data_IF_065377322283
#
_entry.id   IF_065377322283
#
_cell.length_a   1.000
_cell.length_b   1.000
_cell.length_c   1.000
_cell.angle_alpha   90.00
_cell.angle_beta   90.00
_cell.angle_gamma   90.00
#
_symmetry.space_group_name_H-M   'P 1'
#
loop_
_entity.id
_entity.type
_entity.pdbx_description
1 polymer ?
#
# COMPACT_ATOMS: atom_id res chain seq x y z
N UNK A 1 58.17 3.55 -9.57
CA UNK A 1 57.81 2.62 -8.80
C UNK A 1 56.39 2.63 -8.40
N UNK A 2 54.85 1.76 -8.77
CA UNK A 2 54.13 1.90 -8.53
C UNK A 2 54.06 1.55 -6.90
N UNK A 3 53.47 2.29 -5.72
CA UNK A 3 53.41 1.92 -4.47
C UNK A 3 52.82 0.23 -4.54
N UNK A 4 53.06 -0.50 -3.45
CA UNK A 4 52.50 -2.04 -3.56
C UNK A 4 50.96 -1.65 -2.82
N UNK A 5 50.54 -0.71 -2.12
CA UNK A 5 49.92 -0.31 -1.77
C UNK A 5 48.41 0.52 -3.03
N UNK A 6 49.20 0.98 -3.94
CA UNK A 6 48.53 1.45 -5.17
C UNK A 6 48.20 -0.13 -5.99
N UNK A 7 48.64 -1.02 -6.17
CA UNK A 7 48.37 -2.16 -6.77
C UNK A 7 47.54 -2.89 -6.14
N UNK A 8 47.04 -2.95 -5.24
CA UNK A 8 46.20 -3.60 -3.98
C UNK A 8 44.93 -2.76 -4.35
N UNK A 9 45.17 -1.35 -4.16
CA UNK A 9 43.62 -0.61 -4.60
C UNK A 9 43.10 -0.93 -5.76
N UNK A 10 43.86 -0.44 -6.79
CA UNK A 10 43.66 -1.13 -8.60
C UNK A 10 42.78 -2.48 -8.41
N UNK A 11 43.54 -3.73 -7.92
CA UNK A 11 43.00 -5.15 -7.94
C UNK A 11 41.77 -5.22 -7.35
N UNK A 12 41.21 -4.50 -5.84
CA UNK A 12 40.25 -4.64 -5.63
C UNK A 12 39.11 -3.58 -6.15
N UNK A 13 39.20 -2.51 -6.84
CA UNK A 13 38.42 -1.80 -7.81
C UNK A 13 37.41 -2.63 -9.20
N UNK A 14 38.79 -3.37 -9.37
CA UNK A 14 38.69 -4.40 -10.69
C UNK A 14 37.73 -5.21 -10.22
N UNK A 15 37.89 -5.84 -8.90
CA UNK A 15 37.17 -7.47 -9.04
C UNK A 15 35.62 -6.92 -8.40
N UNK A 16 35.49 -5.22 -8.17
CA UNK A 16 33.62 -5.12 -8.07
C UNK A 16 33.21 -4.64 -9.13
N UNK A 17 33.61 -4.56 -10.32
CA UNK A 17 33.21 -4.01 -11.58
C UNK A 17 32.30 -5.40 -12.33
N UNK A 18 32.63 -6.31 -12.02
CA UNK A 18 31.17 -7.49 -12.79
C UNK A 18 29.86 -7.08 -12.17
N UNK A 19 30.17 -7.20 -10.67
CA UNK A 19 29.26 -7.26 -9.89
C UNK A 19 27.90 -5.99 -10.17
N UNK A 20 28.73 -4.80 -10.17
CA UNK A 20 27.60 -3.98 -10.47
C UNK A 20 27.07 -3.89 -11.56
N UNK A 21 27.92 -4.37 -12.80
CA UNK A 21 27.46 -4.62 -14.10
C UNK A 21 26.05 -5.85 -14.69
N UNK A 22 26.09 -6.87 -13.60
CA UNK A 22 25.49 -7.78 -13.40
C UNK A 22 23.92 -7.54 -13.31
N UNK A 23 24.31 -6.33 -12.02
CA UNK A 23 22.86 -5.44 -11.17
C UNK A 23 22.71 -4.67 -12.10
N UNK A 24 22.84 -4.28 -12.74
CA UNK A 24 22.09 -2.81 -13.98
C UNK A 24 21.81 -3.37 -14.72
N UNK A 25 22.47 -4.53 -15.55
CA UNK A 25 21.81 -5.04 -16.63
C UNK A 25 20.55 -6.38 -16.37
N UNK A 26 20.36 -6.71 -14.96
CA UNK A 26 19.34 -7.35 -14.38
C UNK A 26 18.13 -6.55 -14.53
N UNK A 27 18.57 -5.04 -13.69
CA UNK A 27 17.47 -3.82 -13.78
C UNK A 27 16.86 -3.79 -14.57
N UNK A 28 17.60 -3.48 -15.80
CA UNK A 28 17.27 -2.78 -17.56
C UNK A 28 16.24 -4.08 -17.84
N UNK A 29 16.76 -5.11 -17.90
CA UNK A 29 16.01 -6.22 -18.26
C UNK A 29 14.58 -6.26 -17.64
N UNK A 30 14.77 -6.02 -16.20
CA UNK A 30 13.76 -6.20 -15.68
C UNK A 30 12.48 -5.54 -15.99
N UNK A 31 13.12 -4.01 -15.90
CA UNK A 31 12.62 -2.47 -16.34
C UNK A 31 11.48 -2.96 -17.89
N UNK A 32 12.71 -3.06 -18.91
CA UNK A 32 11.99 -3.51 -20.25
C UNK A 32 11.07 -4.57 -20.72
N UNK A 33 11.14 -5.47 -19.41
CA UNK A 33 10.20 -6.92 -19.23
C UNK A 33 8.88 -6.07 -18.76
N UNK A 34 8.95 -5.16 -17.88
CA UNK A 34 7.89 -4.36 -16.86
C UNK A 34 6.77 -3.82 -18.30
N UNK A 35 7.70 -3.14 -19.32
CA UNK A 35 7.30 -1.56 -20.17
C UNK A 35 6.46 -2.86 -20.68
N UNK A 36 7.16 -3.97 -21.35
CA UNK A 36 6.22 -5.20 -22.52
C UNK A 36 5.50 -5.86 -22.12
N UNK A 37 4.73 -5.81 -20.53
CA UNK A 37 3.68 -5.86 -20.36
C UNK A 37 4.53 -7.72 -19.95
N UNK A 38 5.54 -8.34 -20.10
CA UNK A 38 5.98 -9.37 -19.47
C UNK A 38 6.25 -9.78 -18.18
N UNK A 39 5.08 -9.72 -17.16
CA UNK A 39 5.35 -9.49 -16.20
C UNK A 39 5.77 -10.69 -15.45
N UNK A 40 6.25 -11.87 -15.94
CA UNK A 40 6.14 -12.91 -15.52
C UNK A 40 7.39 -13.24 -15.78
N UNK A 41 7.95 -12.21 -16.58
CA UNK A 41 9.46 -12.44 -16.62
C UNK A 41 10.75 -11.99 -15.82
N UNK A 42 9.57 -10.48 -16.48
CA UNK A 42 9.90 -9.51 -15.23
C UNK A 42 10.17 -9.80 -13.84
N UNK A 43 9.23 -10.62 -13.08
CA UNK A 43 8.96 -11.12 -11.53
C UNK A 43 10.43 -11.69 -11.51
N UNK A 44 10.65 -13.14 -12.21
CA UNK A 44 11.96 -13.73 -12.54
C UNK A 44 13.43 -13.46 -12.18
N UNK A 45 13.35 -12.07 -13.43
CA UNK A 45 14.41 -11.42 -13.44
C UNK A 45 14.49 -10.63 -12.17
N UNK A 46 13.79 -10.27 -11.42
CA UNK A 46 13.99 -8.64 -10.52
C UNK A 46 13.98 -10.04 -9.09
N UNK A 47 13.30 -11.56 -9.20
CA UNK A 47 13.74 -12.25 -7.74
C UNK A 47 15.31 -12.38 -8.16
N UNK A 48 15.37 -12.70 -9.54
CA UNK A 48 17.25 -12.72 -9.19
C UNK A 48 17.96 -12.03 -8.83
N UNK A 49 17.67 -10.59 -9.44
CA UNK A 49 18.27 -9.34 -8.79
C UNK A 49 18.24 -9.57 -7.44
N UNK A 50 17.34 -9.48 -6.86
CA UNK A 50 17.10 -9.37 -5.07
C UNK A 50 18.09 -10.64 -4.25
N UNK A 51 18.20 -11.99 -5.29
CA UNK A 51 19.13 -12.60 -4.49
C UNK A 51 20.61 -12.34 -4.38
N UNK A 52 21.19 -11.48 -5.42
CA UNK A 52 21.98 -11.45 -5.81
C UNK A 52 23.08 -9.93 -5.28
N UNK A 53 22.01 -9.03 -5.04
CA UNK A 53 21.95 -7.68 -4.68
C UNK A 53 22.56 -7.88 -2.68
N UNK A 54 23.95 -7.69 -2.64
CA UNK A 54 24.09 -7.18 -1.67
C UNK A 54 22.81 -6.35 -0.56
N UNK A 55 23.17 -6.16 0.90
CA UNK A 55 22.03 -5.58 1.20
C UNK A 55 22.35 -4.60 1.14
N UNK A 56 21.77 -3.32 0.04
CA UNK A 56 22.50 -2.46 -0.17
C UNK A 56 21.14 -0.93 -0.43
N UNK A 57 21.59 -0.24 -1.17
CA UNK A 57 20.25 1.20 -1.29
C UNK A 57 19.56 0.23 -2.45
N UNK A 58 20.12 -0.59 -3.50
CA UNK A 58 19.02 -0.81 -4.88
C UNK A 58 18.38 -1.88 -4.09
N UNK A 59 17.94 -2.65 -3.29
CA UNK A 59 17.42 -3.71 -2.78
C UNK A 59 16.32 -2.71 -2.34
N UNK A 60 16.31 -1.82 -2.12
CA UNK A 60 14.61 -0.97 -1.53
C UNK A 60 13.69 -0.55 -3.25
N UNK A 61 14.57 -0.44 -4.33
CA UNK A 61 13.53 0.12 -5.46
C UNK A 61 13.81 -1.20 -6.21
N UNK A 62 14.21 -2.08 -6.11
CA UNK A 62 14.09 -3.46 -6.33
C UNK A 62 12.96 -4.23 -6.28
N UNK A 63 12.52 -4.14 -4.93
CA UNK A 63 11.89 -4.97 -4.21
C UNK A 63 10.87 -3.84 -4.61
N UNK A 64 10.61 -3.06 -4.78
CA UNK A 64 9.60 -1.84 -4.82
C UNK A 64 9.14 -1.99 -6.31
N UNK A 65 9.92 -2.34 -7.02
CA UNK A 65 9.80 -2.63 -8.89
C UNK A 65 9.03 -4.36 -8.61
N UNK A 66 9.29 -4.86 -7.71
CA UNK A 66 8.65 -6.42 -7.96
C UNK A 66 7.47 -6.59 -7.34
N UNK A 67 7.23 -5.14 -6.27
CA UNK A 67 5.97 -5.42 -5.67
C UNK A 67 4.97 -5.01 -6.78
N UNK A 68 5.41 -3.75 -7.66
CA UNK A 68 4.55 -3.40 -8.47
C UNK A 68 4.38 -4.02 -9.87
N UNK A 69 4.74 -5.54 -10.47
CA UNK A 69 5.30 -6.09 -11.08
C UNK A 69 4.31 -7.17 -10.71
N UNK A 70 4.18 -7.62 -9.24
CA UNK A 70 3.34 -8.52 -8.79
C UNK A 70 1.98 -8.13 -8.95
N UNK A 71 1.32 -6.57 -8.56
CA UNK A 71 0.76 -5.98 -8.29
C UNK A 71 -0.30 -5.85 -10.01
N UNK A 72 0.57 -5.91 -11.19
CA UNK A 72 0.14 -5.67 -12.25
C UNK A 72 -0.18 -7.40 -13.01
N UNK A 73 0.31 -8.25 -12.50
CA UNK A 73 0.16 -9.80 -11.75
C UNK A 73 -1.53 -10.34 -11.88
N UNK A 74 -1.98 -9.17 -10.49
CA UNK A 74 -2.90 -9.82 -9.75
C UNK A 74 -2.83 -10.74 -8.57
N UNK A 75 -1.51 -10.55 -8.35
CA UNK A 75 -0.97 -11.05 -7.27
C UNK A 75 -0.58 -10.20 -5.36
N UNK A 76 -2.47 -9.66 -5.43
CA UNK A 76 -1.90 -9.00 -4.84
C UNK A 76 -2.00 -8.68 -3.41
N UNK A 77 -2.27 -9.57 -3.08
CA UNK A 77 -1.81 -10.08 -1.86
C UNK A 77 -0.06 -10.10 -1.31
N UNK A 78 0.44 -10.48 -2.48
CA UNK A 78 2.42 -10.72 -2.38
C UNK A 78 2.27 -9.81 -2.31
N UNK A 79 2.26 -8.38 -3.87
CA UNK A 79 2.33 -7.25 -3.57
C UNK A 79 2.41 -6.36 -2.29
N UNK A 80 1.38 -6.77 -1.34
CA UNK A 80 1.08 -5.96 -0.23
C UNK A 80 1.93 -5.93 0.48
N UNK A 81 2.75 -7.48 0.83
CA UNK A 81 3.53 -7.97 1.99
C UNK A 81 5.14 -7.54 1.34
N UNK A 82 5.26 -7.28 -0.16
CA UNK A 82 6.35 -6.39 -0.73
C UNK A 82 6.57 -5.14 -0.44
N UNK A 83 5.20 -4.29 -0.65
CA UNK A 83 5.37 -3.00 -0.25
C UNK A 83 5.53 -2.65 1.30
N UNK A 84 5.33 -3.36 2.13
CA UNK A 84 5.39 -3.17 3.31
C UNK A 84 7.02 -3.33 4.18
N UNK A 85 7.80 -3.33 2.97
CA UNK A 85 9.48 -2.75 3.35
C UNK A 85 9.43 -1.91 3.81
N UNK A 86 10.20 -1.59 4.82
CA UNK A 86 10.43 -0.20 5.28
C UNK A 86 11.81 -0.17 4.79
N UNK A 87 11.84 1.27 4.22
CA UNK A 87 13.64 1.38 3.70
C UNK A 87 14.13 2.44 4.91
N UNK A 88 15.22 2.44 4.93
CA UNK A 88 15.96 3.15 5.58
C UNK A 88 15.37 4.47 5.28
N UNK A 89 15.66 5.50 6.90
CA UNK A 89 15.06 6.48 7.32
C UNK A 89 16.32 7.78 6.51
N UNK A 90 15.67 8.09 4.95
CA UNK A 90 16.42 9.54 4.53
C UNK A 90 15.91 10.02 3.68
N UNK A 91 15.99 11.19 3.49
CA UNK A 91 15.07 12.27 2.39
C UNK A 91 15.28 11.62 1.09
N UNK A 92 15.90 11.00 0.97
CA UNK A 92 16.13 10.49 -0.52
C UNK A 92 15.18 8.88 -0.93
N UNK A 93 15.05 8.23 0.38
CA UNK A 93 14.01 6.80 0.61
C UNK A 93 12.54 7.61 0.76
N UNK A 94 12.41 8.94 1.04
CA UNK A 94 10.83 9.24 1.30
C UNK A 94 10.18 9.46 0.22
N UNK A 95 10.34 9.28 -1.33
CA UNK A 95 9.60 9.46 -2.78
C UNK A 95 9.04 7.76 -2.61
N UNK A 96 10.14 7.15 -2.53
CA UNK A 96 9.91 5.49 -2.18
C UNK A 96 9.25 4.76 -0.85
N UNK A 97 9.38 5.51 -0.30
CA UNK A 97 8.04 4.99 1.13
C UNK A 97 6.96 5.48 1.01
N UNK A 98 6.44 6.74 0.42
CA UNK A 98 5.49 7.50 -0.07
C UNK A 98 4.34 6.63 -1.39
N UNK A 99 5.26 6.16 -2.13
CA UNK A 99 4.80 5.23 -3.55
C UNK A 99 4.34 4.00 -2.55
N UNK A 100 5.34 3.23 -1.99
CA UNK A 100 5.17 2.10 -1.66
C UNK A 100 3.88 1.96 -0.33
N UNK A 101 3.73 2.72 0.74
CA UNK A 101 2.54 2.96 1.28
C UNK A 101 0.96 3.20 0.39
N UNK A 102 1.18 4.36 -0.68
CA UNK A 102 0.21 4.14 -1.43
C UNK A 102 -0.30 2.77 -2.22
N UNK A 103 0.60 2.18 -3.00
CA UNK A 103 0.74 0.89 -3.77
C UNK A 103 0.16 -0.15 -2.63
N UNK A 104 0.92 -0.23 -1.71
CA UNK A 104 0.40 -1.12 -0.66
C UNK A 104 -1.25 -0.92 -0.07
N UNK A 105 -1.80 0.18 -0.01
CA UNK A 105 -3.17 0.71 -0.12
C UNK A 105 -3.84 0.25 -0.75
N UNK A 106 -3.43 0.06 -2.29
CA UNK A 106 -4.33 -0.35 -3.26
C UNK A 106 -4.30 -1.94 -3.62
N UNK A 107 -2.73 -2.29 -3.20
CA UNK A 107 -2.70 -3.79 -3.47
C UNK A 107 -3.82 -4.34 -2.11
N UNK A 108 -3.87 -3.98 -0.78
CA UNK A 108 -4.81 -4.41 0.46
C UNK A 108 -6.25 -4.48 -0.53
N UNK A 109 -6.60 -3.08 -1.00
CA UNK A 109 -8.01 -3.04 -1.66
C UNK A 109 -8.68 -3.86 -2.87
N UNK A 110 -7.24 -3.84 -3.52
CA UNK A 110 -7.54 -5.16 -4.60
C UNK A 110 -7.61 -6.99 -4.10
N UNK A 111 -6.96 -6.93 -3.23
CA UNK A 111 -6.86 -8.13 -2.54
C UNK A 111 -8.46 -8.89 -1.33
N UNK A 112 -8.48 -7.08 -1.20
CA UNK A 112 -10.20 -7.63 -0.41
C UNK A 112 -11.16 -7.90 -1.64
N UNK A 113 -10.85 -7.14 -2.64
CA UNK A 113 -12.40 -7.15 -3.56
C UNK A 113 -11.99 -8.94 -4.43
N UNK A 114 -11.16 -9.29 -4.53
CA UNK A 114 -11.50 -10.97 -5.01
C UNK A 114 -11.33 -11.69 -3.79
N UNK A 115 -11.19 -11.25 -2.51
CA UNK A 115 -12.06 -12.31 -1.03
C UNK A 115 -13.41 -12.34 -1.23
N UNK A 116 -13.62 -13.27 -1.17
CA UNK A 116 -15.27 -13.71 -0.72
C UNK A 116 -15.44 -14.07 0.89
N UNK A 117 -14.88 -14.04 1.91
CA UNK A 117 -15.08 -13.71 2.90
C UNK A 117 -15.10 -12.84 3.78
N UNK A 118 -16.35 -12.02 3.89
CA UNK A 118 -16.58 -10.83 4.70
C UNK A 118 -15.48 -10.15 5.81
N UNK A 119 -15.05 -10.83 6.96
CA UNK A 119 -14.18 -10.91 7.84
C UNK A 119 -12.82 -10.69 6.95
N UNK A 120 -12.40 -11.24 5.87
CA UNK A 120 -11.44 -11.09 5.50
C UNK A 120 -11.11 -9.86 4.16
N UNK A 121 -12.29 -9.70 3.77
CA UNK A 121 -12.59 -8.60 3.17
C UNK A 121 -12.50 -7.22 3.85
N UNK A 122 -13.21 -7.34 5.17
CA UNK A 122 -12.92 -6.25 6.22
C UNK A 122 -11.88 -6.18 6.14
N UNK A 123 -11.45 -6.80 6.79
CA UNK A 123 -9.22 -6.77 7.17
C UNK A 123 -8.50 -5.90 6.06
N UNK A 124 -8.79 -6.71 5.02
CA UNK A 124 -8.03 -5.97 4.04
C UNK A 124 -8.65 -4.41 3.64
N UNK A 125 -9.53 -4.12 3.64
CA UNK A 125 -10.04 -3.09 3.29
C UNK A 125 -9.85 -1.99 4.68
N UNK A 126 -9.89 -2.22 5.96
CA UNK A 126 -9.54 -1.49 6.72
C UNK A 126 -7.67 -1.40 6.84
N UNK A 127 -7.08 -2.28 6.76
CA UNK A 127 -5.48 -2.28 6.34
C UNK A 127 -5.42 -1.26 5.12
N UNK A 128 -6.16 -1.09 3.84
CA UNK A 128 -5.88 -0.15 2.93
C UNK A 128 -6.28 0.94 3.77
N UNK A 129 -6.97 1.40 4.44
CA UNK A 129 -7.59 2.87 4.84
C UNK A 129 -6.42 3.13 5.55
N UNK A 130 -5.95 2.04 6.89
CA UNK A 130 -4.81 2.94 7.16
C UNK A 130 -3.62 2.86 6.64
N UNK A 131 -3.10 2.74 5.67
CA UNK A 131 -2.19 3.29 4.40
C UNK A 131 -2.62 4.33 3.53
N UNK A 132 -3.79 4.39 3.39
CA UNK A 132 -3.83 6.01 2.94
C UNK A 132 -4.17 6.78 3.95
N UNK A 133 -4.85 7.01 5.07
CA UNK A 133 -4.31 7.84 6.01
C UNK A 133 -3.01 8.25 6.34
N UNK A 134 -2.31 7.19 6.59
CA UNK A 134 -0.74 7.33 7.02
C UNK A 134 0.21 8.32 5.91
N UNK A 135 -0.42 7.79 4.58
CA UNK A 135 -0.19 9.03 3.35
C UNK A 135 -0.94 10.07 3.73
N UNK A 136 -1.66 10.41 4.01
CA UNK A 136 -2.63 11.60 3.42
C UNK A 136 -2.05 12.36 5.00
N UNK A 137 -1.37 11.84 6.10
CA UNK A 137 -0.74 12.43 7.44
C UNK A 137 0.45 13.04 7.04
N UNK A 138 1.30 12.42 6.17
CA UNK A 138 2.51 12.94 5.54
C UNK A 138 2.58 13.96 4.45
N UNK A 139 1.41 13.73 3.19
CA UNK A 139 1.14 14.32 2.37
C UNK A 139 -0.44 14.95 2.40
N UNK A 140 -0.85 15.86 3.00
CA UNK A 140 -2.42 16.06 2.95
C UNK A 140 -3.02 16.59 1.69
N UNK A 141 -2.09 16.50 0.93
CA UNK A 141 -2.83 17.18 -0.33
C UNK A 141 -2.69 16.52 -1.71
N UNK A 142 -2.14 14.68 -1.55
CA UNK A 142 -2.80 14.08 -2.19
C UNK A 142 -4.45 13.59 -2.61
N UNK A 143 -4.12 13.96 -3.63
CA UNK A 143 -5.57 13.89 -4.25
C UNK A 143 -6.04 12.87 -4.61
N UNK A 144 -5.26 11.24 -4.87
CA UNK A 144 -5.55 9.84 -4.95
C UNK A 144 -5.48 9.21 -4.13
N UNK A 145 -4.96 9.15 -3.26
CA UNK A 145 -4.97 8.79 -1.58
C UNK A 145 -6.44 9.18 -1.00
N UNK A 146 -6.93 10.48 -0.84
CA UNK A 146 -7.96 10.90 -0.57
C UNK A 146 -9.07 10.27 -1.29
N UNK A 147 -9.28 10.37 -2.32
CA UNK A 147 -10.55 9.27 -3.37
C UNK A 147 -10.47 8.10 -3.32
N UNK A 148 -8.97 7.10 -3.00
CA UNK A 148 -9.23 5.83 -2.76
C UNK A 148 -9.43 5.79 -1.42
N UNK A 149 -9.19 6.34 -0.17
CA UNK A 149 -9.86 6.56 0.98
C UNK A 149 -10.87 6.53 1.03
N UNK A 150 -11.46 7.54 0.42
CA UNK A 150 -13.36 7.79 0.37
C UNK A 150 -14.14 6.38 0.00
N UNK A 151 -13.45 5.83 -1.49
CA UNK A 151 -13.65 4.62 -2.26
C UNK A 151 -13.95 3.47 -1.25
N UNK A 152 -12.96 3.28 -0.52
CA UNK A 152 -12.37 1.99 0.62
C UNK A 152 -13.52 2.41 1.91
N UNK A 153 -13.40 3.71 1.86
CA UNK A 153 -14.49 3.93 3.36
C UNK A 153 -15.97 3.44 2.98
N UNK A 154 -16.31 3.65 1.68
CA UNK A 154 -17.66 3.25 0.81
C UNK A 154 -17.58 1.48 0.81
N UNK A 155 -17.12 0.99 0.52
CA UNK A 155 -16.94 -0.61 0.00
C UNK A 155 -17.06 -0.81 1.84
N UNK A 156 -16.47 -0.82 2.90
CA UNK A 156 -16.65 -1.05 4.11
C UNK A 156 -18.04 -0.84 4.62
N UNK A 157 -18.36 0.45 4.73
CA UNK A 157 -20.11 0.81 5.01
C UNK A 157 -20.99 -0.41 3.97
N UNK A 158 -20.63 -0.82 3.15
CA UNK A 158 -21.59 -1.21 2.04
C UNK A 158 -21.69 -2.78 2.14
N UNK A 159 -20.41 -3.22 3.28
CA UNK A 159 -20.60 -4.66 3.86
C UNK A 159 -21.03 -5.02 4.96
N UNK A 160 -21.31 -3.46 5.72
CA UNK A 160 -22.00 -3.69 6.83
C UNK A 160 -23.07 -2.65 6.56
N UNK A 161 -24.39 -2.80 5.93
CA UNK A 161 -25.18 -1.79 5.61
C UNK A 161 -25.58 -1.25 6.64
N UNK A 162 -26.54 -0.30 7.28
CA UNK A 162 -27.05 -0.54 8.49
C UNK A 162 -28.45 -0.74 8.19
N UNK A 163 -28.76 -1.50 9.38
CA UNK A 163 -30.10 -2.36 9.07
C UNK A 163 -31.26 -0.89 9.37
N UNK A 164 -31.26 -0.77 7.44
CA UNK A 164 -32.95 0.59 8.04
C UNK A 164 -33.93 -0.40 7.90
N UNK A 165 -34.78 -0.59 9.39
CA UNK A 165 -35.98 -0.79 9.55
C UNK A 165 -36.46 -0.32 8.43
N UNK A 166 -37.20 -1.22 7.13
CA UNK A 166 -38.45 -0.51 6.60
C UNK A 166 -39.68 -0.03 7.90
N UNK A 167 -39.98 1.07 7.74
CA UNK A 167 -40.75 1.32 8.32
C UNK A 167 -42.37 0.74 7.37
N UNK A 168 -42.76 -0.22 7.38
CA UNK A 168 -44.47 -0.52 7.53
C UNK A 168 -44.94 -0.40 8.88
N UNK A 169 -45.53 0.69 8.69
CA UNK A 169 -46.33 1.00 9.68
C UNK A 169 -48.03 -0.06 9.58
N UNK A 170 -48.12 -0.71 10.63
CA UNK A 170 -48.90 -1.89 11.21
C UNK A 170 -49.02 -2.50 12.18
N UNK A 171 -49.56 -2.11 13.33
CA UNK A 171 -50.50 -2.65 14.28
C UNK A 171 -50.30 -4.10 15.12
N UNK A 172 -50.13 -3.97 16.12
CA UNK A 172 -50.24 -4.89 17.63
C UNK A 172 -50.37 -6.36 16.81
N UNK A 173 -49.21 -7.70 17.92
CA UNK A 173 -49.87 -8.20 18.71
C UNK A 173 -48.58 -9.13 19.06
N UNK A 174 -48.52 -9.00 20.61
CA UNK A 174 -47.98 -9.84 21.62
C UNK A 174 -47.89 -11.22 21.43
N UNK A 175 -46.37 -11.98 21.20
CA UNK A 175 -45.93 -13.16 21.66
C UNK A 175 -44.23 -13.15 22.29
N UNK A 176 -43.49 -13.95 23.21
CA UNK A 176 -43.08 -14.42 23.51
C UNK A 176 -41.23 -14.01 23.24
N UNK A 177 -40.16 -13.96 24.05
CA UNK A 177 -39.09 -13.96 23.65
C UNK A 177 -38.23 -15.25 23.07
N UNK A 178 -38.12 -14.84 21.87
CA UNK A 178 -36.75 -16.10 21.18
C UNK A 178 -35.31 -15.43 21.34
N UNK A 179 -34.28 -16.39 21.73
CA UNK A 179 -32.92 -15.86 22.10
C UNK A 179 -32.30 -14.95 21.30
N UNK A 180 -31.90 -13.79 22.14
CA UNK A 180 -31.16 -12.77 21.08
C UNK A 180 -30.04 -13.39 21.04
N UNK A 181 -29.27 -14.06 19.96
CA UNK A 181 -28.07 -14.25 19.34
C UNK A 181 -28.31 -13.26 17.83
N UNK A 182 -27.34 -11.76 18.11
CA UNK A 182 -27.98 -10.40 17.27
C UNK A 182 -27.09 -9.54 18.06
N UNK A 183 -26.08 -8.98 17.19
CA UNK A 183 -25.45 -7.81 17.63
C UNK A 183 -26.61 -6.54 18.09
N UNK A 184 -26.12 -5.93 19.32
CA UNK A 184 -27.01 -4.90 19.60
C UNK A 184 -26.91 -3.99 19.02
N UNK A 185 -27.89 -3.18 18.86
CA UNK A 185 -28.18 -1.41 18.00
C UNK A 185 -27.00 -0.57 18.54
N UNK A 186 -27.02 -0.31 19.96
CA UNK A 186 -26.08 0.55 20.66
C UNK A 186 -24.74 -0.22 20.14
N UNK A 187 -23.75 -1.21 19.71
CA UNK A 187 -22.80 -1.60 18.87
C UNK A 187 -22.80 -0.96 18.02
N UNK A 188 -23.40 -0.64 16.79
CA UNK A 188 -24.03 -0.21 15.73
C UNK A 188 -23.64 0.99 15.48
N UNK A 189 -24.47 1.88 16.08
CA UNK A 189 -24.28 3.10 16.17
C UNK A 189 -22.97 3.91 17.11
N UNK A 190 -22.43 2.93 18.12
CA UNK A 190 -20.63 2.91 18.35
C UNK A 190 -19.73 2.96 17.36
N UNK A 191 -20.02 1.92 17.17
CA UNK A 191 -19.20 1.76 15.84
C UNK A 191 -19.27 2.67 14.41
N UNK A 192 -20.40 3.60 14.02
CA UNK A 192 -20.40 4.58 13.36
C UNK A 192 -20.39 5.81 13.87
N UNK A 193 -20.67 6.06 15.20
CA UNK A 193 -19.92 6.96 15.64
C UNK A 193 -18.89 7.54 15.90
N UNK A 194 -17.57 6.00 15.81
CA UNK A 194 -16.22 6.10 15.74
C UNK A 194 -15.60 6.35 14.35
N UNK A 195 -16.38 5.54 13.30
CA UNK A 195 -16.13 5.92 12.03
C UNK A 195 -16.39 7.74 11.75
N UNK A 196 -16.93 7.79 12.03
CA UNK A 196 -16.99 9.57 12.15
C UNK A 196 -16.44 10.32 12.44
N UNK A 197 -15.86 10.15 14.03
CA UNK A 197 -14.90 10.47 14.37
C UNK A 197 -13.92 10.40 14.16
N UNK A 198 -13.21 9.17 13.46
CA UNK A 198 -12.36 9.27 13.22
C UNK A 198 -12.21 10.18 11.62
N UNK A 199 -12.75 9.82 10.33
CA UNK A 199 -12.69 10.79 9.82
C UNK A 199 -12.77 12.39 10.00
N UNK A 200 -13.37 12.71 10.64
CA UNK A 200 -13.45 14.15 11.59
C UNK A 200 -12.14 14.62 12.02
N UNK A 201 -11.39 13.42 12.29
CA UNK A 201 -10.31 13.83 13.19
C UNK A 201 -8.92 13.49 12.07
N UNK A 202 -9.41 13.04 11.23
CA UNK A 202 -8.44 13.04 10.25
C UNK A 202 -8.43 14.21 9.39
N UNK A 203 -9.74 14.54 9.08
CA UNK A 203 -10.04 15.98 8.07
C UNK A 203 -9.59 17.08 8.86
N UNK A 204 -9.82 17.12 10.06
CA UNK A 204 -9.32 18.18 11.16
C UNK A 204 -7.88 18.47 11.26
N UNK A 205 -7.09 17.28 11.46
CA UNK A 205 -5.18 17.25 11.21
C UNK A 205 -4.88 17.59 9.88
N UNK A 206 -5.75 17.48 8.59
CA UNK A 206 -5.44 17.87 6.88
C UNK A 206 -5.75 19.08 7.04
N UNK A 207 -6.20 19.57 7.52
CA UNK A 207 -6.79 21.53 7.55
C UNK A 207 -5.92 22.27 7.83
N UNK A 208 -5.72 21.60 9.26
CA UNK A 208 -4.38 22.43 9.96
C UNK A 208 -3.08 22.24 9.70
N UNK A 209 -2.77 21.10 8.63
CA UNK A 209 -1.24 20.87 7.97
C UNK A 209 -1.70 21.83 6.79
N UNK A 210 -2.61 22.29 5.83
CA UNK A 210 -2.95 22.98 4.73
C UNK A 210 -3.03 24.23 5.34
N UNK A 211 -2.69 24.77 6.14
CA UNK A 211 -2.35 26.16 6.52
C UNK A 211 -1.04 26.35 5.76
N UNK A 212 0.11 25.72 6.03
CA UNK A 212 1.56 26.17 6.01
C UNK A 212 2.16 25.11 4.61
N UNK A 213 1.04 24.41 3.36
CA UNK A 213 1.07 23.89 2.58
C UNK A 213 1.02 24.17 1.33
N UNK A 214 1.08 24.80 0.72
CA UNK A 214 0.14 25.40 -0.91
C UNK A 214 1.39 25.30 -1.94
N UNK A 215 1.30 23.45 -2.46
CA UNK A 215 1.55 23.62 -4.01
C UNK A 215 1.32 22.63 -4.30
N UNK A 216 0.42 22.09 -5.53
CA UNK A 216 0.12 20.78 -5.97
C UNK A 216 0.80 20.34 -6.74
N UNK A 217 0.27 18.56 -6.42
CA UNK A 217 1.27 17.33 -6.70
C UNK A 217 -0.36 16.57 -7.10
N UNK A 218 0.16 16.69 -8.62
CA UNK A 218 -0.61 15.59 -9.52
C UNK A 218 0.17 14.46 -8.93
N UNK A 219 -0.06 13.42 -8.61
CA UNK A 219 1.23 11.79 -8.60
C UNK A 219 1.18 10.85 -9.24
N UNK A 220 2.47 10.77 -10.28
CA UNK A 220 2.98 9.98 -10.82
C UNK A 220 3.49 8.54 -9.99
N UNK A 221 2.67 7.88 -10.13
CA UNK A 221 3.37 6.54 -8.52
C UNK A 221 2.93 5.30 -9.53
N UNK A 222 2.80 5.06 -10.97
CA UNK A 222 3.46 4.08 -11.91
C UNK A 222 4.57 4.28 -11.65
N UNK A 223 5.49 3.03 -11.64
CA UNK A 223 6.79 2.65 -11.60
C UNK A 223 7.82 3.79 -11.69
#
# INVERSE_FOLDING_TARGET
MLKLSTLFLFISVALSIPETIEEYRLQLQANALYEKREYIRSESTLRHLLKILPQSENTESSTFNLACTLYKQGKYSEAASMFAHKSKPSVEHEDITLKSLFNQGDSYAMAAIETTTKSKKTEYFQTSLDRFKLLLLTNPNDGDAKVNYEIILRYLHELDPPHHASSSSSSDQKSKPLPKTGVSQDMVDRLLEKAQQDESSLMRKLASKKSTAAKGSSNNLDW
#
